data_IF_522470415529
#
_entry.id   IF_522470415529
#
_cell.length_a   1.000
_cell.length_b   1.000
_cell.length_c   1.000
_cell.angle_alpha   90.00
_cell.angle_beta   90.00
_cell.angle_gamma   90.00
#
_symmetry.space_group_name_H-M   'P 1'
#
loop_
_entity.id
_entity.type
_entity.pdbx_description
1 polymer ?
#
# COMPACT_ATOMS: atom_id res chain seq x y z
N UNK A 1 1.45 13.12 9.73
CA UNK A 1 0.86 11.97 9.74
C UNK A 1 1.74 10.89 8.99
N UNK A 2 2.14 10.01 10.18
CA UNK A 2 2.53 8.75 9.85
C UNK A 2 2.24 7.64 8.93
N UNK A 3 3.08 7.38 7.65
CA UNK A 3 2.15 6.87 6.61
C UNK A 3 2.96 5.21 6.71
N UNK A 4 2.16 3.90 6.99
CA UNK A 4 2.87 3.01 7.01
C UNK A 4 2.85 2.46 5.70
N UNK A 5 3.31 1.64 5.07
CA UNK A 5 3.35 0.63 3.99
C UNK A 5 3.35 -0.58 4.31
N UNK A 6 2.33 -1.99 3.56
CA UNK A 6 2.91 -3.10 3.69
C UNK A 6 3.15 -3.39 2.02
N UNK A 7 4.22 -4.19 1.96
CA UNK A 7 4.24 -4.50 0.50
C UNK A 7 5.73 -4.77 -0.17
N UNK A 8 6.67 -4.56 -1.11
CA UNK A 8 7.60 -5.25 -1.22
C UNK A 8 8.68 -3.73 -1.68
N UNK A 9 9.56 -3.87 -1.13
CA UNK A 9 10.70 -2.88 -1.23
C UNK A 9 11.22 -2.54 -3.07
N UNK A 10 12.03 -1.51 -3.27
CA UNK A 10 12.07 -1.50 -4.74
C UNK A 10 12.99 -2.29 -5.60
N UNK A 11 13.85 -3.04 -4.62
CA UNK A 11 14.67 -3.73 -5.41
C UNK A 11 14.42 -4.95 -4.84
N UNK A 12 13.61 -5.68 -3.90
CA UNK A 12 13.70 -6.44 -3.43
C UNK A 12 12.62 -7.50 -3.38
N UNK A 13 11.94 -8.46 -3.23
CA UNK A 13 10.43 -9.53 -3.23
C UNK A 13 10.71 -9.92 -1.77
N UNK A 14 8.95 -10.47 -1.70
CA UNK A 14 8.61 -9.96 -0.53
C UNK A 14 8.06 -9.16 0.18
N UNK A 15 6.94 -9.63 0.50
CA UNK A 15 6.06 -8.50 1.54
C UNK A 15 6.77 -7.91 2.92
N UNK A 16 7.09 -7.03 2.79
CA UNK A 16 7.40 -6.68 4.84
C UNK A 16 6.40 -5.06 4.82
N UNK A 17 6.47 -5.07 6.26
CA UNK A 17 6.10 -3.68 6.60
C UNK A 17 7.05 -3.18 7.06
N UNK A 18 6.50 -1.82 6.29
CA UNK A 18 7.52 -0.63 6.43
C UNK A 18 6.76 0.94 7.36
N UNK A 19 7.56 1.74 7.80
CA UNK A 19 6.98 3.25 8.36
C UNK A 19 7.78 3.75 7.30
N UNK A 20 7.04 5.06 6.39
CA UNK A 20 7.18 5.60 5.61
C UNK A 20 8.08 7.22 6.50
N UNK A 21 9.34 7.69 6.85
CA UNK A 21 9.20 8.92 7.50
C UNK A 21 10.13 9.34 6.11
N UNK A 22 11.69 9.63 6.19
CA UNK A 22 12.63 10.12 5.50
C UNK A 22 13.14 9.05 4.16
N UNK A 23 13.00 8.08 5.13
CA UNK A 23 13.00 6.87 4.29
C UNK A 23 12.26 5.46 4.55
N UNK A 24 12.55 4.01 4.40
CA UNK A 24 11.85 3.17 4.52
C UNK A 24 12.79 2.08 6.18
N UNK A 25 11.63 2.44 7.11
CA UNK A 25 12.29 1.79 8.52
C UNK A 25 11.03 0.25 8.36
N UNK A 26 11.61 -0.87 8.02
CA UNK A 26 11.18 -1.73 8.40
C UNK A 26 10.97 -2.27 9.72
N UNK A 27 9.36 -2.26 9.88
CA UNK A 27 9.02 -2.76 11.16
C UNK A 27 8.57 -4.10 10.90
N UNK A 28 8.75 -5.13 11.39
CA UNK A 28 8.32 -6.99 11.47
C UNK A 28 7.42 -7.24 12.79
N UNK A 29 7.06 -6.72 13.85
CA UNK A 29 6.28 -6.67 14.85
C UNK A 29 5.05 -6.26 14.87
N UNK A 30 4.45 -5.26 13.57
CA UNK A 30 3.56 -4.12 13.70
C UNK A 30 2.63 -4.87 12.59
N UNK A 31 3.21 -5.66 11.92
CA UNK A 31 1.81 -6.93 11.05
C UNK A 31 1.20 -6.75 12.02
N UNK A 32 1.50 -8.03 12.71
CA UNK A 32 0.79 -8.61 14.20
C UNK A 32 0.04 -8.05 14.82
N UNK A 33 0.33 -6.58 14.66
CA UNK A 33 -0.73 -6.05 15.61
C UNK A 33 -1.74 -5.22 14.78
N UNK A 34 -1.78 -5.40 13.42
CA UNK A 34 -2.95 -4.83 12.85
C UNK A 34 -4.50 -5.36 12.86
N UNK A 35 -5.43 -4.55 13.38
CA UNK A 35 -6.72 -4.69 13.45
C UNK A 35 -7.44 -5.43 11.58
N UNK A 36 -6.52 -5.89 10.93
CA UNK A 36 -6.87 -6.07 9.27
C UNK A 36 -5.93 -6.75 8.83
N UNK A 37 -6.35 -7.24 7.79
CA UNK A 37 -5.11 -8.64 7.13
C UNK A 37 -4.92 -8.21 6.07
N UNK A 38 -3.27 -7.17 5.73
CA UNK A 38 -3.30 -6.08 4.47
C UNK A 38 -2.84 -6.91 3.45
N UNK A 39 -2.60 -8.93 3.71
CA UNK A 39 -2.39 -9.93 2.68
C UNK A 39 -3.98 -9.77 1.87
N UNK A 40 -5.16 -9.98 2.01
CA UNK A 40 -6.53 -10.06 1.96
C UNK A 40 -6.60 -8.60 0.82
N UNK A 41 -5.84 -7.66 1.08
CA UNK A 41 -6.14 -6.28 -0.13
C UNK A 41 -5.51 -6.10 -0.77
N UNK A 42 -5.76 -5.32 -2.32
CA UNK A 42 -7.59 -5.41 -2.22
C UNK A 42 -8.29 -6.12 -2.06
N UNK A 43 -9.74 -6.02 -1.78
CA UNK A 43 -9.95 -7.17 -2.55
C UNK A 43 -10.55 -7.26 -3.72
N UNK A 44 -10.39 -8.46 -4.65
CA UNK A 44 -10.34 -8.91 -5.84
C UNK A 44 -11.58 -9.83 -6.00
N UNK A 45 -12.50 -10.24 -6.43
CA UNK A 45 -13.21 -11.44 -6.76
C UNK A 45 -12.91 -12.00 -7.94
N UNK A 46 -13.24 -13.41 -8.21
CA UNK A 46 -12.47 -14.04 -9.23
C UNK A 46 -13.44 -13.36 -10.58
N UNK A 47 -14.02 -12.30 -10.53
CA UNK A 47 -14.66 -11.88 -11.90
C UNK A 47 -14.01 -10.83 -12.14
N UNK A 48 -13.47 -10.06 -11.19
CA UNK A 48 -12.46 -8.71 -11.29
C UNK A 48 -11.21 -9.43 -11.48
N UNK A 49 -10.89 -9.08 -13.10
CA UNK A 49 -9.09 -9.48 -12.94
C UNK A 49 -8.39 -8.61 -11.89
N UNK A 50 -7.19 -9.07 -11.12
CA UNK A 50 -6.77 -8.22 -10.29
C UNK A 50 -5.48 -7.34 -11.75
N UNK A 51 -6.17 -6.37 -11.92
CA UNK A 51 -5.30 -5.37 -12.48
C UNK A 51 -4.47 -5.01 -12.37
N UNK A 52 -3.36 -5.29 -12.59
CA UNK A 52 -2.38 -3.95 -11.65
C UNK A 52 -2.17 -2.85 -11.70
N UNK A 53 -2.19 -1.97 -10.66
CA UNK A 53 -2.23 -0.25 -11.05
C UNK A 53 -3.73 0.01 -10.61
N UNK A 54 -4.91 -1.02 -10.19
CA UNK A 54 -6.40 -0.59 -9.68
C UNK A 54 -5.91 -0.46 -7.82
N UNK A 55 -6.42 1.12 -7.76
CA UNK A 55 -6.55 1.21 -6.40
C UNK A 55 -8.03 1.07 -5.85
N UNK A 56 -7.78 0.97 -4.71
CA UNK A 56 -8.91 0.73 -3.27
C UNK A 56 -8.97 1.14 -2.49
N UNK A 57 -9.70 1.57 -1.86
CA UNK A 57 -9.49 2.46 -0.42
C UNK A 57 -10.85 2.17 0.29
N UNK A 58 -10.11 1.88 1.73
CA UNK A 58 -10.79 1.92 2.99
C UNK A 58 -10.71 2.54 3.85
N UNK A 59 -11.72 2.25 4.94
CA UNK A 59 -11.76 2.68 6.62
C UNK A 59 -11.99 1.70 7.08
N UNK A 60 -11.61 1.33 8.09
CA UNK A 60 -11.78 -0.16 8.97
C UNK A 60 -10.58 0.38 9.99
N UNK A 61 -11.29 0.07 11.29
CA UNK A 61 -10.40 0.07 12.26
C UNK A 61 -9.95 1.29 13.00
N UNK A 62 -10.78 1.85 12.62
CA UNK A 62 -9.60 3.49 13.21
C UNK A 62 -9.01 3.96 11.97
N UNK A 63 -8.27 3.09 10.49
CA UNK A 63 -7.23 3.25 9.73
C UNK A 63 -7.93 3.87 8.42
N UNK A 64 -7.18 5.08 7.90
CA UNK A 64 -7.67 5.44 6.26
C UNK A 64 -6.72 4.32 5.40
N UNK A 65 -6.33 3.41 4.68
CA UNK A 65 -6.32 2.65 3.74
C UNK A 65 -6.32 2.57 2.25
N UNK A 66 -5.05 2.80 1.17
CA UNK A 66 -4.73 3.07 -0.02
C UNK A 66 -4.25 1.72 -0.43
N UNK A 67 -5.19 0.19 -0.89
CA UNK A 67 -4.34 -0.73 -1.38
C UNK A 67 -4.31 -0.70 -3.24
N UNK A 68 -3.03 -0.94 -3.59
CA UNK A 68 -2.93 -0.72 -5.13
C UNK A 68 -2.97 -2.18 -5.36
N UNK A 69 -3.55 -2.61 -6.36
CA UNK A 69 -2.62 -4.19 -6.68
C UNK A 69 -1.80 -3.75 -8.18
N UNK A 70 -0.67 -4.72 -7.52
CA UNK A 70 0.68 -5.06 -7.94
C UNK A 70 1.45 -4.38 -6.86
N UNK A 71 3.13 -4.45 -7.06
CA UNK A 71 3.72 -3.99 -6.46
C UNK A 71 4.89 -3.18 -7.40
N UNK A 72 5.99 -2.38 -6.74
CA UNK A 72 6.95 -1.98 -7.22
C UNK A 72 8.35 -2.98 -7.77
N UNK A 73 8.25 -4.22 -7.22
CA UNK A 73 9.61 -5.30 -7.81
C UNK A 73 8.84 -6.40 -7.93
N UNK A 74 7.62 -7.37 -7.28
CA UNK A 74 7.27 -8.45 -8.05
C UNK A 74 6.36 -8.78 -8.50
N UNK A 75 6.90 -8.95 -10.27
CA UNK A 75 6.16 -8.94 -10.86
C UNK A 75 4.73 -10.54 -10.64
N UNK A 76 4.82 -11.29 -9.50
CA UNK A 76 3.77 -12.55 -9.48
C UNK A 76 2.52 -11.39 -9.57
N UNK A 77 1.57 -12.78 -9.64
CA UNK A 77 0.13 -12.93 -10.15
C UNK A 77 0.13 -12.19 -8.25
N UNK A 78 -1.21 -11.06 -7.83
CA UNK A 78 -1.44 -11.21 -6.60
C UNK A 78 -0.39 -10.52 -5.57
N UNK A 79 0.63 -9.30 -6.14
CA UNK A 79 1.39 -8.70 -5.80
C UNK A 79 0.67 -7.39 -5.70
N UNK A 80 0.59 -6.63 -3.93
CA UNK A 80 0.03 -5.31 -3.34
C UNK A 80 1.06 -4.91 -2.75
N UNK A 81 0.57 -2.91 -2.56
CA UNK A 81 0.99 -2.41 -1.94
C UNK A 81 0.21 -1.53 -1.35
N UNK A 82 0.09 -1.68 -0.26
CA UNK A 82 -1.11 -1.04 0.86
C UNK A 82 -0.25 -0.02 1.66
N UNK A 83 -1.22 0.92 1.90
CA UNK A 83 -0.51 2.62 2.55
C UNK A 83 -1.94 2.61 3.28
N UNK A 84 -1.92 3.07 4.59
CA UNK A 84 -2.57 3.14 5.75
C UNK A 84 -2.03 4.47 6.46
N UNK A 85 -2.35 4.90 7.28
CA UNK A 85 -2.40 5.46 8.39
C UNK A 85 -3.66 5.11 9.52
N UNK A 86 -3.18 5.34 11.02
CA UNK A 86 -4.07 5.15 11.83
C UNK A 86 -4.87 6.74 12.06
N UNK A 87 -5.69 6.72 11.40
CA UNK A 87 -6.56 7.97 11.55
C UNK A 87 -7.42 7.60 10.63
N UNK A 88 -8.67 8.26 10.79
CA UNK A 88 -9.67 8.42 9.50
C UNK A 88 -9.79 9.79 8.92
N UNK A 89 -9.08 9.58 7.86
CA UNK A 89 -9.04 11.04 7.22
C UNK A 89 -9.89 11.00 5.94
N UNK A 90 -10.42 12.02 5.13
CA UNK A 90 -10.83 11.84 3.87
C UNK A 90 -10.04 11.48 3.14
N UNK A 91 -10.61 10.32 2.16
CA UNK A 91 -9.80 9.72 1.15
C UNK A 91 -9.18 10.47 -0.25
N UNK A 92 -9.71 11.76 -0.25
CA UNK A 92 -9.32 12.30 -1.57
C UNK A 92 -7.41 13.06 -0.93
N UNK A 93 -7.89 13.12 0.27
CA UNK A 93 -7.24 13.95 1.14
C UNK A 93 -6.18 13.01 1.04
N UNK A 94 -5.88 11.62 2.07
CA UNK A 94 -5.35 10.50 1.98
C UNK A 94 -3.82 10.62 0.60
N UNK A 95 -5.08 10.68 -0.41
CA UNK A 95 -4.66 10.13 -1.94
C UNK A 95 -3.14 11.32 -2.17
N UNK A 96 -4.02 12.57 -1.90
CA UNK A 96 -3.23 13.86 -2.01
C UNK A 96 -1.82 14.10 -1.28
N UNK A 97 -2.25 13.08 0.21
CA UNK A 97 -0.81 12.83 0.89
C UNK A 97 -0.09 11.99 0.39
N UNK A 98 -0.45 11.18 -0.12
CA UNK A 98 0.36 10.00 -0.75
C UNK A 98 1.43 10.14 -1.98
N UNK A 99 0.14 11.17 -2.68
CA UNK A 99 0.87 11.75 -4.04
C UNK A 99 2.05 13.14 -3.59
N UNK A 100 1.81 13.76 -2.57
CA UNK A 100 3.10 14.70 -1.89
C UNK A 100 4.07 13.83 -1.28
N UNK A 101 3.76 12.66 -1.00
CA UNK A 101 5.32 12.06 0.64
C UNK A 101 6.43 11.87 -0.63
N UNK A 102 7.54 12.06 -0.74
CA UNK A 102 8.66 11.84 -1.18
C UNK A 102 9.06 10.20 -1.53
N UNK A 103 8.63 9.61 -0.16
CA UNK A 103 9.22 8.21 -0.08
C UNK A 103 8.32 7.45 -0.41
N UNK A 104 6.89 7.59 -0.35
CA UNK A 104 5.60 7.39 -1.27
C UNK A 104 5.64 7.58 -2.89
N UNK A 105 6.22 8.58 -3.04
CA UNK A 105 6.72 8.59 -4.33
C UNK A 105 7.46 7.59 -5.25
N UNK A 106 8.71 7.51 -4.28
CA UNK A 106 9.74 6.88 -4.49
C UNK A 106 9.44 5.05 -5.18
N UNK A 107 8.36 4.10 -4.40
CA UNK A 107 7.34 3.47 -4.25
C UNK A 107 6.60 3.54 -6.00
N UNK A 108 5.78 4.55 -6.07
CA UNK A 108 5.07 4.61 -6.80
C UNK A 108 5.31 5.03 -8.22
N UNK A 109 6.66 5.67 -8.21
CA UNK A 109 7.70 5.91 -9.75
C UNK A 109 8.02 4.57 -9.93
N UNK A 110 8.17 3.76 -8.96
CA UNK A 110 8.81 2.49 -9.63
C UNK A 110 7.77 1.34 -10.02
N UNK A 111 6.76 1.78 -9.68
CA UNK A 111 5.81 0.33 -10.30
C UNK A 111 5.93 0.49 -11.75
N UNK A 112 5.91 -1.42 -12.10
CA UNK A 112 6.24 -1.23 -13.86
C UNK A 112 4.56 -0.82 -14.48
N UNK A 113 3.64 -0.18 -13.74
CA UNK A 113 2.26 -0.19 -14.52
C UNK A 113 1.56 1.12 -14.33
N UNK A 114 1.05 1.71 -15.08
CA UNK A 114 -0.20 2.63 -14.37
C UNK A 114 -0.86 2.64 -13.60
N UNK A 115 -0.95 3.87 -12.35
CA UNK A 115 -1.90 3.36 -11.33
C UNK A 115 -2.87 4.39 -11.23
N UNK A 116 -4.22 3.17 -11.39
CA UNK A 116 -5.65 3.54 -12.02
C UNK A 116 -6.46 4.40 -10.59
N UNK A 117 -6.11 5.50 -9.90
CA UNK A 117 -6.74 6.31 -9.00
C UNK A 117 -8.15 6.55 -9.22
#
# INVERSE_FOLDING_TARGET
MQIEYYGTLLDQAGHGFYTLETDFHRNPTRLHQLPFNPEGLPYCNRINNFIDGTVKTYHAFGFTICAIAGSPYDKRPDSKSIFFVEAEIDMSQFITELKSNLVVQKILNKMPFEILW
#
